data_IF_395182013675
#
_entry.id   IF_395182013675
#
_cell.length_a   1.000
_cell.length_b   1.000
_cell.length_c   1.000
_cell.angle_alpha   90.00
_cell.angle_beta   90.00
_cell.angle_gamma   90.00
#
_symmetry.space_group_name_H-M   'P 1'
#
loop_
_entity.id
_entity.type
_entity.pdbx_description
1 polymer ?
#
# COMPACT_ATOMS: atom_id res chain seq x y z
N UNK A 1 10.58 9.24 -0.74
CA UNK A 1 12.12 9.11 -0.84
C UNK A 1 12.33 9.79 0.67
N UNK A 2 12.44 10.95 0.49
CA UNK A 2 12.65 11.72 1.21
C UNK A 2 12.01 11.88 2.64
N UNK A 3 10.64 11.73 2.65
CA UNK A 3 9.73 10.87 4.28
C UNK A 3 10.49 9.46 4.76
N UNK A 4 10.72 8.70 3.81
CA UNK A 4 11.75 7.43 4.31
C UNK A 4 13.29 7.50 4.85
N UNK A 5 13.80 8.52 3.94
CA UNK A 5 15.01 9.06 4.77
C UNK A 5 14.93 9.93 5.40
N UNK A 6 13.88 10.36 6.03
CA UNK A 6 14.05 11.58 7.66
C UNK A 6 13.30 10.44 8.30
N UNK A 7 12.47 9.44 8.34
CA UNK A 7 12.10 8.77 9.47
C UNK A 7 13.19 7.54 9.40
N UNK A 8 13.80 7.12 8.71
CA UNK A 8 15.11 6.13 8.80
C UNK A 8 16.48 6.71 9.62
N UNK A 9 17.03 7.72 8.87
CA UNK A 9 18.25 8.61 9.09
C UNK A 9 18.19 9.23 10.35
N UNK A 10 17.18 10.94 10.06
CA UNK A 10 17.23 11.40 11.03
C UNK A 10 15.80 11.12 12.50
N UNK A 11 15.45 9.68 12.41
CA UNK A 11 14.57 9.22 13.55
C UNK A 11 14.10 10.42 14.39
N UNK A 12 14.12 10.58 15.62
CA UNK A 12 13.37 11.21 16.78
C UNK A 12 14.03 12.84 16.32
N UNK A 13 14.33 13.46 15.43
CA UNK A 13 15.08 14.47 14.96
C UNK A 13 13.72 14.96 14.52
N UNK A 14 12.16 14.86 14.69
CA UNK A 14 11.27 15.47 13.70
C UNK A 14 11.37 17.29 13.75
N UNK A 15 12.05 17.98 14.36
CA UNK A 15 12.38 19.13 14.00
C UNK A 15 13.06 19.19 12.94
N UNK A 16 14.06 18.23 12.10
CA UNK A 16 14.89 18.37 11.42
C UNK A 16 14.49 17.64 10.38
N UNK A 17 12.91 17.32 9.78
CA UNK A 17 12.33 16.26 9.00
C UNK A 17 12.12 17.71 7.89
N UNK A 18 12.14 17.37 6.35
CA UNK A 18 12.56 18.26 5.35
C UNK A 18 11.15 18.79 5.13
N UNK A 19 9.96 17.80 5.30
CA UNK A 19 8.54 18.12 5.03
C UNK A 19 8.32 19.70 6.26
N UNK A 20 9.20 19.81 7.09
CA UNK A 20 9.02 20.94 8.11
C UNK A 20 9.30 22.12 7.50
N UNK A 21 10.76 22.20 6.93
CA UNK A 21 11.28 23.06 6.20
C UNK A 21 10.79 23.52 4.90
N UNK A 22 10.55 22.09 4.11
CA UNK A 22 10.10 22.55 2.87
C UNK A 22 8.12 22.09 2.42
N UNK A 23 7.29 22.76 3.21
CA UNK A 23 5.68 22.10 2.68
C UNK A 23 5.59 22.12 1.28
N UNK A 24 5.60 20.58 1.16
CA UNK A 24 4.90 20.82 -0.18
C UNK A 24 3.65 20.97 -0.57
N UNK A 25 3.06 21.23 -1.74
CA UNK A 25 1.73 21.75 -1.87
C UNK A 25 0.52 20.88 -1.43
N UNK A 26 1.10 19.84 -1.29
CA UNK A 26 -0.13 18.86 -0.99
C UNK A 26 0.77 17.60 0.74
N UNK A 27 -0.51 17.34 1.58
CA UNK A 27 0.17 16.77 2.50
C UNK A 27 0.10 15.24 2.14
N UNK A 28 0.91 14.26 1.82
CA UNK A 28 0.99 12.73 1.91
C UNK A 28 1.04 12.03 3.34
N UNK A 29 0.17 10.98 3.15
CA UNK A 29 0.33 10.41 4.28
C UNK A 29 1.79 9.14 4.41
N UNK A 30 2.01 9.61 6.13
CA UNK A 30 3.25 8.85 6.22
C UNK A 30 3.22 7.67 6.85
N UNK A 31 1.57 6.93 6.83
CA UNK A 31 1.78 5.63 6.80
C UNK A 31 1.86 4.40 6.08
N UNK A 32 2.42 4.72 4.98
CA UNK A 32 2.82 4.17 4.06
C UNK A 32 4.74 3.43 3.89
N UNK A 33 5.49 5.03 4.59
CA UNK A 33 6.49 4.92 4.71
C UNK A 33 6.72 4.17 6.23
N UNK A 34 6.23 4.35 6.99
CA UNK A 34 5.83 3.47 8.18
C UNK A 34 5.53 2.36 8.33
N UNK A 35 5.21 2.29 7.22
CA UNK A 35 4.85 0.70 7.11
C UNK A 35 6.31 -0.31 6.77
N UNK A 36 7.18 0.44 5.60
CA UNK A 36 8.55 -0.21 5.36
C UNK A 36 8.96 0.07 6.80
N UNK A 37 8.94 0.68 7.40
CA UNK A 37 9.84 0.63 8.77
C UNK A 37 9.37 -0.26 9.54
N UNK A 38 8.31 -1.03 9.74
CA UNK A 38 7.73 -2.01 10.76
C UNK A 38 8.34 -3.05 9.95
N UNK A 39 7.70 -2.96 8.54
CA UNK A 39 8.04 -4.20 7.70
C UNK A 39 9.67 -4.99 7.86
N UNK A 40 10.29 -3.86 7.59
CA UNK A 40 11.78 -4.03 6.71
C UNK A 40 12.99 -3.46 7.98
N UNK A 41 12.97 -2.25 8.43
CA UNK A 41 13.75 -1.95 9.72
C UNK A 41 13.93 -2.28 11.04
N UNK A 42 12.57 -2.75 11.64
CA UNK A 42 12.59 -3.46 12.66
C UNK A 42 13.09 -4.82 12.83
N UNK A 43 12.96 -5.89 11.93
CA UNK A 43 13.16 -7.32 11.66
C UNK A 43 15.09 -6.70 11.86
N UNK A 44 15.17 -5.90 10.66
CA UNK A 44 16.59 -5.92 10.26
C UNK A 44 17.94 -5.48 11.59
N UNK A 45 16.81 -4.81 12.64
CA UNK A 45 17.72 -3.74 13.62
C UNK A 45 17.47 -4.97 14.75
N UNK A 46 16.71 -5.84 14.85
CA UNK A 46 16.43 -6.97 15.55
C UNK A 46 17.28 -8.31 15.65
N UNK A 47 17.61 -8.69 14.17
CA UNK A 47 18.43 -9.16 13.71
C UNK A 47 19.92 -9.68 13.75
N UNK A 48 20.38 -7.54 13.73
CA UNK A 48 21.50 -7.99 13.72
C UNK A 48 22.29 -6.57 14.45
N UNK A 49 21.39 -6.23 15.90
CA UNK A 49 21.97 -4.96 16.43
C UNK A 49 22.42 -3.94 15.79
N UNK A 50 23.07 -3.45 17.21
CA UNK A 50 23.80 -1.79 16.81
C UNK A 50 24.68 -2.01 15.62
N UNK A 51 24.75 -2.93 14.88
CA UNK A 51 25.87 -3.42 13.91
C UNK A 51 24.79 -2.62 12.54
N UNK A 52 23.71 -3.19 12.35
CA UNK A 52 22.84 -2.31 11.13
C UNK A 52 22.89 -1.11 11.36
N UNK A 53 23.14 -0.78 12.36
CA UNK A 53 22.67 0.68 12.75
C UNK A 53 23.73 1.49 11.71
N UNK A 54 25.19 0.89 12.36
CA UNK A 54 26.43 1.22 11.89
C UNK A 54 26.56 1.58 10.26
N UNK A 55 26.06 0.59 9.39
CA UNK A 55 26.24 0.18 8.24
C UNK A 55 25.00 0.86 7.46
N UNK A 56 23.90 0.66 8.06
CA UNK A 56 22.90 1.39 7.80
C UNK A 56 22.58 2.97 7.77
N UNK A 57 23.09 3.49 8.56
CA UNK A 57 23.05 4.75 9.25
C UNK A 57 24.48 5.53 8.24
N UNK A 58 25.12 4.39 8.03
CA UNK A 58 26.77 5.60 7.58
C UNK A 58 26.43 6.03 6.26
N UNK A 59 25.81 5.52 5.32
CA UNK A 59 25.65 6.33 4.15
C UNK A 59 23.67 6.13 3.88
N UNK A 60 23.43 7.70 3.91
CA UNK A 60 22.06 8.09 3.72
C UNK A 60 21.75 7.37 2.45
N UNK A 61 22.60 7.02 1.03
CA UNK A 61 21.97 6.48 0.31
C UNK A 61 21.55 5.62 0.45
N UNK A 62 22.69 4.39 1.07
CA UNK A 62 22.51 2.84 1.19
C UNK A 62 20.72 2.67 1.73
N UNK A 63 20.34 3.91 2.41
CA UNK A 63 19.24 3.28 3.39
C UNK A 63 18.07 3.72 1.79
N UNK A 64 18.28 4.49 0.77
CA UNK A 64 17.28 4.76 0.00
C UNK A 64 17.88 4.06 -1.26
N UNK A 65 18.26 3.37 -1.72
CA UNK A 65 18.67 2.46 -2.18
C UNK A 65 17.86 0.70 -2.25
N UNK A 66 18.25 0.23 -0.23
CA UNK A 66 17.39 -0.59 0.48
C UNK A 66 15.87 -0.68 0.36
N UNK A 67 15.41 0.84 0.66
CA UNK A 67 13.92 0.97 0.29
C UNK A 67 13.37 0.63 -0.82
N UNK A 68 14.09 1.38 -2.30
CA UNK A 68 13.75 1.09 -3.50
C UNK A 68 13.76 -0.47 -3.55
N UNK A 69 14.75 -1.11 -3.73
CA UNK A 69 14.82 -2.39 -3.49
C UNK A 69 13.72 -3.17 -3.17
N UNK A 70 13.64 -3.29 -1.56
CA UNK A 70 12.24 -3.49 -0.96
C UNK A 70 10.82 -3.34 -1.51
N UNK A 71 10.46 -1.68 -2.01
CA UNK A 71 9.07 -1.24 -3.30
C UNK A 71 9.18 -2.43 -3.70
N UNK A 72 10.15 -2.81 -4.90
CA UNK A 72 10.37 -3.10 -6.49
C UNK A 72 10.07 -4.40 -5.91
N UNK A 73 10.66 -5.53 -4.96
CA UNK A 73 10.16 -6.70 -4.44
C UNK A 73 8.83 -6.77 -4.05
N UNK A 74 8.16 -6.36 -3.25
CA UNK A 74 7.09 -5.78 -2.77
C UNK A 74 6.32 -5.91 -3.82
N UNK A 75 6.30 -4.67 -5.08
CA UNK A 75 5.40 -4.72 -6.26
C UNK A 75 5.65 -6.13 -7.14
N UNK A 76 6.88 -6.76 -7.29
CA UNK A 76 7.06 -7.63 -8.35
C UNK A 76 6.28 -8.73 -7.63
N UNK A 77 6.30 -9.21 -6.14
CA UNK A 77 6.03 -10.54 -5.55
C UNK A 77 4.05 -10.06 -5.54
N UNK A 78 3.28 -8.84 -5.58
CA UNK A 78 2.03 -8.53 -6.00
C UNK A 78 1.80 -8.86 -7.13
N UNK A 79 2.58 -8.88 -8.43
CA UNK A 79 1.94 -9.42 -9.68
C UNK A 79 2.45 -11.17 -9.81
N UNK A 80 3.51 -11.45 -9.00
CA UNK A 80 3.27 -12.59 -9.29
C UNK A 80 2.05 -13.82 -8.38
N UNK A 81 1.96 -13.01 -6.91
CA UNK A 81 0.64 -13.42 -6.58
C UNK A 81 -0.47 -13.19 -7.51
N UNK A 82 -1.00 -12.12 -8.39
CA UNK A 82 -1.84 -12.00 -9.08
C UNK A 82 -1.58 -12.98 -10.23
N UNK A 83 -0.54 -13.34 -10.99
CA UNK A 83 -0.81 -14.28 -11.92
C UNK A 83 -0.93 -15.58 -11.95
N UNK A 84 -0.66 -16.40 -10.52
CA UNK A 84 -0.70 -17.48 -9.56
C UNK A 84 -2.34 -17.74 -9.61
N UNK A 85 -3.02 -16.84 -9.47
CA UNK A 85 -4.41 -16.21 -8.97
C UNK A 85 -4.98 -16.56 -10.86
N UNK A 86 -4.55 -16.12 -11.70
CA UNK A 86 -5.02 -16.11 -12.96
C UNK A 86 -5.00 -17.41 -13.21
N UNK A 87 -3.54 -18.01 -13.35
CA UNK A 87 -3.51 -19.14 -13.51
C UNK A 87 -4.17 -20.57 -13.00
N UNK A 88 -4.46 -20.02 -11.60
CA UNK A 88 -5.15 -21.27 -11.23
C UNK A 88 -7.15 -21.12 -11.61
N UNK A 89 -7.06 -19.76 -11.86
CA UNK A 89 -8.37 -19.57 -12.51
C UNK A 89 -8.83 -20.08 -14.11
N UNK A 90 -7.86 -20.06 -14.78
CA UNK A 90 -7.52 -20.48 -16.11
C UNK A 90 -6.79 -21.92 -16.35
N UNK A 91 -7.18 -23.01 -15.63
CA UNK A 91 -6.98 -23.87 -15.20
C UNK A 91 -7.54 -25.16 -16.42
N UNK A 92 -8.17 -24.56 -17.52
CA UNK A 92 -8.85 -24.91 -18.27
C UNK A 92 -7.86 -25.27 -19.97
N UNK A 93 -6.84 -24.33 -19.91
CA UNK A 93 -6.45 -24.24 -20.39
C UNK A 93 -4.59 -24.49 -20.71
N UNK A 94 -3.77 -24.75 -21.75
CA UNK A 94 -2.54 -25.59 -21.64
C UNK A 94 -1.62 -24.76 -21.44
N UNK A 95 -2.22 -23.35 -21.79
CA UNK A 95 -0.70 -22.14 -21.75
C UNK A 95 -0.39 -21.83 -20.66
N UNK A 96 0.99 -21.39 -19.91
CA UNK A 96 1.65 -20.72 -18.75
C UNK A 96 0.46 -19.11 -18.70
N UNK A 97 -0.36 -18.99 -18.21
CA UNK A 97 -0.73 -17.84 -17.87
C UNK A 97 -0.13 -16.32 -17.21
N UNK A 98 0.93 -17.30 -16.17
CA UNK A 98 1.07 -16.66 -15.06
C UNK A 98 2.28 -15.93 -15.86
N UNK A 99 2.87 -16.95 -16.78
CA UNK A 99 4.35 -16.53 -17.56
C UNK A 99 4.32 -15.33 -18.10
N UNK A 100 3.39 -15.35 -19.27
CA UNK A 100 2.30 -14.65 -20.16
C UNK A 100 2.15 -12.99 -19.62
N UNK A 101 1.61 -13.21 -18.67
CA UNK A 101 1.09 -11.95 -17.66
C UNK A 101 2.47 -11.47 -17.64
N UNK A 102 3.41 -12.19 -16.87
CA UNK A 102 4.67 -11.41 -16.45
C UNK A 102 5.59 -10.65 -17.35
N UNK A 103 5.79 -11.83 -18.56
CA UNK A 103 6.51 -10.98 -19.82
C UNK A 103 6.01 -9.64 -20.30
N UNK A 104 4.89 -9.58 -20.36
CA UNK A 104 3.60 -8.54 -20.96
C UNK A 104 4.19 -7.41 -19.44
N UNK A 105 4.06 -7.84 -18.44
CA UNK A 105 4.02 -6.63 -17.51
C UNK A 105 6.00 -6.18 -17.80
N UNK A 106 6.82 -7.03 -17.97
CA UNK A 106 7.96 -6.43 -18.00
C UNK A 106 8.61 -6.30 -19.05
N UNK A 107 8.05 -6.30 -20.03
CA UNK A 107 8.24 -5.14 -21.41
C UNK A 107 7.23 -4.06 -21.06
N UNK A 108 6.41 -3.65 -19.78
CA UNK A 108 5.78 -2.13 -19.71
C UNK A 108 7.03 -1.41 -18.78
N UNK A 109 7.51 -0.60 -19.73
CA UNK A 109 8.52 0.41 -19.23
C UNK A 109 8.34 1.04 -17.54
N UNK A 110 6.77 1.46 -17.80
CA UNK A 110 6.45 2.57 -17.06
C UNK A 110 6.37 1.43 -15.12
N UNK A 111 5.64 0.28 -15.77
CA UNK A 111 5.47 0.02 -14.49
C UNK A 111 6.69 -0.77 -13.67
N UNK A 112 8.27 -1.14 -14.36
CA UNK A 112 9.56 -1.07 -14.34
C UNK A 112 10.00 -0.10 -13.65
N UNK A 113 10.09 1.10 -14.12
CA UNK A 113 10.52 2.70 -13.60
C UNK A 113 9.84 3.08 -12.27
N UNK A 114 8.33 2.83 -12.37
CA UNK A 114 7.50 3.15 -10.92
C UNK A 114 7.32 2.66 -10.13
N UNK A 115 7.58 0.96 -10.04
CA UNK A 115 7.49 0.00 -9.52
C UNK A 115 8.45 -0.08 -7.93
N UNK A 116 9.55 0.61 -8.18
CA UNK A 116 10.42 1.04 -7.40
C UNK A 116 10.51 2.36 -6.15
N UNK A 117 9.53 2.90 -7.36
CA UNK A 117 9.69 3.95 -6.31
C UNK A 117 8.68 4.23 -5.08
N UNK A 118 8.84 4.73 -4.05
CA UNK A 118 8.42 4.97 -3.13
C UNK A 118 7.26 6.14 -3.49
N UNK A 119 6.00 5.88 -4.15
CA UNK A 119 5.01 7.14 -4.43
C UNK A 119 3.32 6.54 -3.85
N UNK A 120 3.20 6.94 -3.49
CA UNK A 120 1.66 6.50 -2.94
C UNK A 120 0.87 5.66 -4.04
N UNK A 121 0.94 6.12 -5.49
CA UNK A 121 0.40 5.22 -6.48
C UNK A 121 1.15 3.51 -6.26
N UNK A 122 2.47 3.61 -5.79
CA UNK A 122 3.01 2.51 -6.35
C UNK A 122 2.99 1.70 -5.03
N UNK A 123 2.33 2.31 -4.16
CA UNK A 123 1.83 1.51 -2.90
C UNK A 123 0.16 0.91 -3.09
N UNK A 124 -0.62 1.72 -3.53
CA UNK A 124 -1.99 1.68 -3.89
C UNK A 124 -2.10 0.28 -5.20
N UNK A 125 -1.00 0.48 -6.04
CA UNK A 125 -0.83 -1.03 -6.96
C UNK A 125 -0.38 -1.95 -6.49
N UNK A 126 0.22 -2.04 -5.23
CA UNK A 126 0.38 -2.99 -4.94
C UNK A 126 -0.54 -3.61 -3.99
N UNK A 127 -1.13 -3.33 -3.18
CA UNK A 127 -2.40 -3.26 -2.31
C UNK A 127 -3.59 -3.96 -3.07
N UNK A 128 -3.67 -2.85 -4.26
CA UNK A 128 -4.98 -3.37 -5.24
C UNK A 128 -4.75 -4.53 -6.13
N UNK A 129 -3.56 -4.44 -6.25
CA UNK A 129 -3.17 -6.06 -7.55
C UNK A 129 -3.17 -7.31 -6.08
N UNK A 130 -2.85 -7.21 -4.91
CA UNK A 130 -3.19 -8.19 -4.21
C UNK A 130 -4.39 -8.71 -3.45
N UNK A 131 -5.40 -7.08 -3.42
CA UNK A 131 -6.67 -7.45 -3.28
C UNK A 131 -7.50 -7.94 -4.09
N UNK A 132 -7.17 -7.97 -5.72
CA UNK A 132 -7.74 -8.42 -6.85
C UNK A 132 -7.37 -9.71 -6.95
N UNK A 133 -6.29 -9.91 -6.66
CA UNK A 133 -5.62 -11.89 -6.58
C UNK A 133 -6.29 -12.30 -5.31
N UNK A 134 -6.89 -11.74 -4.30
CA UNK A 134 -7.54 -12.36 -3.54
C UNK A 134 -8.99 -12.67 -3.67
N UNK A 135 -9.75 -11.68 -4.61
CA UNK A 135 -10.67 -11.75 -4.89
C UNK A 135 -10.96 -12.88 -6.19
N UNK A 136 -10.52 -13.00 -7.21
CA UNK A 136 -10.49 -14.04 -8.06
C UNK A 136 -10.14 -15.51 -7.15
N UNK A 137 -9.56 -15.52 -6.03
CA UNK A 137 -9.60 -16.57 -5.40
C UNK A 137 -10.62 -17.03 -4.95
N UNK A 138 -11.65 -15.87 -4.54
CA UNK A 138 -13.15 -16.23 -3.85
C UNK A 138 -12.74 -16.20 -2.48
N UNK A 139 -11.23 -15.32 -2.26
CA UNK A 139 -11.57 -14.92 -0.84
C UNK A 139 -11.86 -13.30 -0.73
N UNK A 140 -12.82 -12.99 -0.65
CA UNK A 140 -14.01 -12.12 -0.48
C UNK A 140 -13.54 -10.97 0.52
N UNK A 141 -13.41 -11.37 1.57
CA UNK A 141 -13.41 -10.66 3.12
C UNK A 141 -12.00 -10.14 2.78
N UNK A 142 -10.77 -10.90 2.75
CA UNK A 142 -9.47 -10.71 2.67
C UNK A 142 -9.54 -8.90 0.70
N UNK A 143 -9.93 -9.62 0.31
CA UNK A 143 -10.30 -8.77 -0.68
C UNK A 143 -10.68 -7.48 -0.81
N UNK A 144 -12.06 -7.45 0.20
CA UNK A 144 -12.57 -6.20 -0.21
C UNK A 144 -11.90 -5.35 1.30
N UNK A 145 -11.61 -6.32 2.11
CA UNK A 145 -10.16 -5.36 3.66
C UNK A 145 -9.60 -5.02 2.61
N UNK A 146 -8.96 -5.21 1.71
CA UNK A 146 -7.81 -4.85 1.40
C UNK A 146 -7.53 -3.71 0.93
N UNK A 147 -8.62 -3.87 -0.01
CA UNK A 147 -9.33 -2.96 -1.33
C UNK A 147 -10.24 -1.53 -0.81
N UNK A 148 -10.47 -1.58 0.34
CA UNK A 148 -10.97 -0.52 1.52
C UNK A 148 -10.31 0.18 1.77
N UNK A 149 -8.88 -0.37 2.52
CA UNK A 149 -7.28 -0.02 3.00
C UNK A 149 -7.09 0.72 2.05
N UNK A 150 -6.55 0.27 0.82
CA UNK A 150 -6.41 1.11 -0.18
C UNK A 150 -6.99 2.38 -0.77
N UNK A 151 -8.22 2.60 -0.71
CA UNK A 151 -9.06 3.14 -1.05
C UNK A 151 -9.25 4.73 -0.32
N UNK A 152 -9.16 4.67 1.26
CA UNK A 152 -9.35 5.24 2.29
C UNK A 152 -8.06 5.90 2.89
N UNK A 153 -7.03 4.89 2.69
CA UNK A 153 -5.48 5.36 2.99
C UNK A 153 -4.61 5.82 1.73
N UNK A 154 -4.50 5.71 0.59
CA UNK A 154 -3.70 5.70 -0.13
C UNK A 154 -3.84 6.56 -1.16
N UNK A 155 -5.26 6.27 -2.18
CA UNK A 155 -5.67 7.35 -2.73
C UNK A 155 -7.23 6.96 -3.28
N UNK A 156 -8.01 8.02 -3.24
CA UNK A 156 -9.34 8.15 -3.41
C UNK A 156 -10.09 7.12 -4.84
N UNK A 157 -9.14 7.64 -5.68
CA UNK A 157 -9.29 6.89 -7.06
C UNK A 157 -9.40 5.83 -6.98
N UNK A 158 -8.62 4.69 -6.26
CA UNK A 158 -8.69 3.32 -5.97
C UNK A 158 -9.85 2.66 -5.57
N UNK A 159 -10.67 3.41 -5.55
CA UNK A 159 -12.72 3.23 -4.76
C UNK A 159 -13.27 2.96 -5.93
N UNK A 160 -13.24 3.47 -7.34
CA UNK A 160 -13.38 2.91 -8.57
C UNK A 160 -13.13 1.87 -8.69
N UNK A 161 -12.07 0.89 -8.80
CA UNK A 161 -11.83 -0.79 -8.23
C UNK A 161 -12.41 -1.07 -7.56
N UNK A 162 -12.39 -0.61 -6.06
CA UNK A 162 -13.24 -1.21 -5.05
C UNK A 162 -14.65 -1.38 -5.45
N UNK A 163 -15.41 -0.22 -6.41
CA UNK A 163 -16.76 0.00 -6.25
C UNK A 163 -17.23 -1.05 -7.56
N UNK A 164 -15.88 -1.50 -8.45
CA UNK A 164 -16.26 -2.26 -9.57
C UNK A 164 -16.42 -3.73 -9.08
N UNK A 165 -15.53 -4.30 -7.99
CA UNK A 165 -15.50 -5.15 -7.28
C UNK A 165 -16.95 -5.65 -6.60
N UNK A 166 -17.57 -4.60 -6.03
CA UNK A 166 -19.13 -4.35 -5.40
C UNK A 166 -19.99 -4.81 -6.33
N UNK A 167 -19.82 -4.39 -7.47
CA UNK A 167 -20.75 -4.77 -8.77
C UNK A 167 -20.83 -5.61 -9.00
N UNK A 168 -19.56 -6.41 -9.28
CA UNK A 168 -19.20 -7.71 -9.84
C UNK A 168 -20.13 -8.84 -8.87
N UNK A 169 -19.61 -8.53 -7.21
CA UNK A 169 -20.40 -9.25 -6.30
C UNK A 169 -21.32 -9.20 -6.00
N UNK A 170 -22.59 -7.96 -6.54
CA UNK A 170 -23.39 -8.02 -6.48
C UNK A 170 -24.75 -8.25 -7.41
N UNK A 171 -23.78 -8.13 -8.71
CA UNK A 171 -24.88 -8.15 -9.68
C UNK A 171 -24.64 -9.85 -10.51
N UNK A 172 -23.48 -10.38 -10.42
CA UNK A 172 -23.01 -11.52 -11.30
C UNK A 172 -22.76 -12.66 -9.88
N UNK A 173 -22.80 -12.80 -8.30
CA UNK A 173 -22.43 -13.68 -7.99
C UNK A 173 -24.03 -14.27 -7.56
N UNK A 174 -23.79 -15.86 -8.09
CA UNK A 174 -25.18 -16.33 -7.37
C UNK A 174 -25.92 -16.33 -6.04
N UNK A 175 -24.71 -15.82 -5.03
CA UNK A 175 -25.23 -16.07 -3.48
C UNK A 175 -26.10 -15.96 -3.14
N UNK A 176 -26.36 -16.23 -1.75
CA UNK A 176 -27.66 -15.50 -0.65
C UNK A 176 -26.84 -14.20 -0.57
N UNK A 177 -28.32 -12.90 -0.74
CA UNK A 177 -27.37 -11.62 -0.59
C UNK A 177 -27.08 -11.44 0.71
N UNK A 178 -27.71 -12.23 2.24
CA UNK A 178 -27.18 -12.05 3.33
C UNK A 178 -25.69 -12.27 3.55
N UNK A 179 -25.49 -12.94 2.77
CA UNK A 179 -24.08 -13.29 2.81
C UNK A 179 -23.27 -12.99 2.07
N UNK A 180 -23.72 -11.89 0.70
CA UNK A 180 -22.95 -11.17 0.03
C UNK A 180 -22.47 -9.75 1.04
N UNK A 181 -23.79 -9.43 1.41
CA UNK A 181 -24.27 -8.11 2.17
C UNK A 181 -22.55 -8.77 3.87
N UNK A 182 -22.49 -9.54 4.37
CA UNK A 182 -21.61 -9.66 5.39
C UNK A 182 -20.35 -9.58 5.04
N UNK A 183 -20.56 -10.33 3.90
CA UNK A 183 -18.89 -10.59 3.09
C UNK A 183 -18.18 -9.20 2.67
N UNK A 184 -18.93 -8.25 2.36
CA UNK A 184 -18.59 -6.99 2.00
C UNK A 184 -19.11 -5.91 3.04
N UNK A 185 -19.77 -5.21 3.48
CA UNK A 185 -20.10 -4.69 4.60
C UNK A 185 -18.90 -4.80 5.89
N UNK A 186 -18.58 -5.74 6.35
CA UNK A 186 -17.97 -6.36 7.66
C UNK A 186 -16.37 -6.18 7.52
N UNK A 187 -15.76 -6.76 6.17
CA UNK A 187 -14.08 -5.86 6.06
C UNK A 187 -14.27 -4.70 5.92
N UNK A 188 -15.66 -4.42 4.73
CA UNK A 188 -15.05 -2.69 4.63
C UNK A 188 -14.94 -1.90 5.83
N UNK A 189 -16.05 -2.25 7.03
CA UNK A 189 -16.18 -1.13 8.07
C UNK A 189 -15.08 -1.75 9.42
N UNK A 190 -14.10 -2.88 9.37
CA UNK A 190 -13.56 -3.01 10.18
C UNK A 190 -12.11 -2.45 9.40
N UNK A 191 -11.93 -2.07 8.06
CA UNK A 191 -10.69 -1.53 7.09
C UNK A 191 -11.22 -0.20 7.48
N UNK A 192 -12.27 0.43 7.67
CA UNK A 192 -12.27 1.68 8.20
C UNK A 192 -12.34 1.94 9.42
N UNK A 193 -12.43 1.30 10.07
CA UNK A 193 -12.19 1.55 11.85
C UNK A 193 -10.34 1.47 12.08
N UNK A 194 -10.19 0.23 11.38
CA UNK A 194 -8.92 0.49 11.57
C UNK A 194 -8.23 1.40 10.86
N UNK A 195 -7.98 1.61 9.66
CA UNK A 195 -7.51 2.66 8.95
C UNK A 195 -7.43 3.93 8.97
N UNK A 196 -8.45 4.67 9.15
CA UNK A 196 -9.16 5.81 9.51
C UNK A 196 -8.04 5.86 10.91
N UNK A 197 -8.10 5.47 11.87
CA UNK A 197 -8.08 6.32 13.41
C UNK A 197 -6.24 5.71 12.89
N UNK A 198 -5.56 4.73 12.41
CA UNK A 198 -4.14 4.22 11.99
C UNK A 198 -3.50 5.67 11.40
N UNK A 199 -3.83 6.24 9.98
CA UNK A 199 -3.90 6.91 9.42
C UNK A 199 -4.03 8.72 10.31
N UNK A 200 -4.99 8.90 10.97
CA UNK A 200 -5.31 10.32 11.84
C UNK A 200 -4.22 10.15 12.77
N UNK A 201 -3.62 9.37 13.19
CA UNK A 201 -3.00 9.10 14.48
C UNK A 201 -1.32 9.16 13.71
N UNK A 202 -1.00 8.54 13.04
CA UNK A 202 0.31 8.54 11.96
C UNK A 202 0.61 9.87 11.58
N UNK A 203 -0.21 10.35 11.08
CA UNK A 203 -0.37 11.86 10.06
C UNK A 203 -0.13 12.69 10.98
N UNK A 204 -1.26 12.98 12.40
CA UNK A 204 -1.52 13.90 12.92
C UNK A 204 0.40 14.04 13.83
N UNK A 205 0.59 13.00 14.23
CA UNK A 205 2.13 12.77 14.73
C UNK A 205 3.28 13.70 13.80
N UNK A 206 3.38 12.97 12.59
CA UNK A 206 4.62 13.48 11.94
C UNK A 206 4.38 14.64 11.41
N UNK A 207 2.59 15.15 10.92
CA UNK A 207 2.80 16.67 10.10
C UNK A 207 2.57 18.14 11.53
N UNK A 208 2.83 17.59 13.01
CA UNK A 208 2.44 18.06 13.87
C UNK A 208 1.28 19.02 14.26
N UNK A 209 0.31 19.46 12.81
CA UNK A 209 -1.04 19.47 13.14
C UNK A 209 -2.23 18.54 13.45
N UNK A 210 -2.82 18.97 15.03
CA UNK A 210 -3.89 18.54 15.48
C UNK A 210 -4.96 18.78 15.03
N UNK A 211 -5.14 19.40 13.63
CA UNK A 211 -6.37 20.18 12.60
C UNK A 211 -6.72 19.22 11.16
N UNK A 212 -6.90 17.89 11.39
CA UNK A 212 -8.33 17.70 10.37
C UNK A 212 -9.66 17.85 11.21
N UNK A 213 -9.52 18.49 12.22
CA UNK A 213 -10.80 19.41 13.17
C UNK A 213 -11.25 20.36 12.13
N UNK A 214 -12.31 19.99 11.71
CA UNK A 214 -13.20 20.93 10.68
C UNK A 214 -12.44 22.39 10.02
N UNK A 215 -12.08 21.73 8.67
CA UNK A 215 -12.04 22.67 7.29
C UNK A 215 -13.42 22.85 6.58
N UNK A 216 -14.39 22.73 7.94
CA UNK A 216 -16.27 23.03 7.88
C UNK A 216 -16.06 24.82 7.94
N UNK A 217 -15.31 25.39 8.41
CA UNK A 217 -15.40 26.54 9.05
C UNK A 217 -14.32 27.50 8.61
N UNK A 218 -13.92 27.56 7.15
CA UNK A 218 -13.04 28.80 6.64
C UNK A 218 -13.86 28.43 5.24
N UNK A 219 -15.25 29.17 5.20
CA UNK A 219 -16.15 29.64 4.45
C UNK A 219 -16.64 31.25 4.82
N UNK A 220 -15.47 32.44 5.35
CA UNK A 220 -15.72 33.78 5.60
C UNK A 220 -15.06 34.23 4.86
#
# INVERSE_FOLDING_TARGET
MQAAYDLFYKRDELASYDHIQFQGVVPRTFLCVKWIEMLLFRPLRMLFGDGANSFLLSDGMAVCYLVRLFVAACTFFAFVHLGKSISTLARQNTYDHHAILLMFLSSQFHLVFYGSRTLPNTFALQLSTVGLSWWLRGADFRAVFALTVCALVVRCETALMWAAVAVDMFLFSKRPYRRLFCRFFMPSLLAACVALPATIFVDSFYWRRSEYSVNLCKLD
#
